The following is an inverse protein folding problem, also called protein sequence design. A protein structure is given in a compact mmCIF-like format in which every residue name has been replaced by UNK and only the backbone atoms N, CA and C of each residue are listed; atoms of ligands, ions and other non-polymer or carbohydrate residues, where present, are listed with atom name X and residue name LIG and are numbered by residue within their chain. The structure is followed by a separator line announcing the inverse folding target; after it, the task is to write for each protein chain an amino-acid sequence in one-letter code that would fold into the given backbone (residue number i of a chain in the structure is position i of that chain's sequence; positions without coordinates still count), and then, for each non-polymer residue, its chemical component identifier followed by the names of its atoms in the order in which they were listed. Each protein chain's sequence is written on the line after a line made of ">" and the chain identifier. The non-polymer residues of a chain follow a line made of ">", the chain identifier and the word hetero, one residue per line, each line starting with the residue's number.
data_IF_146597462934
#
_entry.id   IF_146597462934
#
_cell.length_a   1.000
_cell.length_b   1.000
_cell.length_c   1.000
_cell.angle_alpha   90.00
_cell.angle_beta   90.00
_cell.angle_gamma   90.00
#
_symmetry.space_group_name_H-M   'P 1'
#
loop_
_entity.id
_entity.type
_entity.pdbx_description
1 polymer ?
#
# COMPACT_ATOMS: atom_id res chain seq x y z
N UNK A 1 -0.15 -24.47 21.20
CA UNK A 1 -1.80 -23.87 20.74
C UNK A 1 -2.27 -23.59 19.66
N UNK A 2 -2.84 -24.77 19.14
CA UNK A 2 -3.10 -24.98 18.11
C UNK A 2 -4.23 -24.43 17.27
N UNK A 3 -3.82 -23.93 15.80
CA UNK A 3 -4.62 -22.75 15.30
C UNK A 3 -5.59 -24.08 14.36
N UNK A 4 -6.78 -23.94 15.12
CA UNK A 4 -8.06 -24.10 14.04
C UNK A 4 -8.00 -23.07 12.72
N UNK A 5 -7.50 -23.65 11.63
CA UNK A 5 -7.98 -23.65 10.29
C UNK A 5 -9.19 -24.57 9.45
N UNK A 6 -9.56 -24.38 8.87
CA UNK A 6 -10.37 -25.40 7.99
C UNK A 6 -11.94 -25.63 8.36
N UNK A 7 -13.13 -25.18 8.57
CA UNK A 7 -14.28 -25.19 8.34
C UNK A 7 -15.51 -24.76 7.82
N UNK A 8 -15.44 -24.18 6.77
CA UNK A 8 -16.87 -22.66 6.51
C UNK A 8 -16.55 -23.11 4.70
N UNK A 9 -16.72 -24.68 4.58
CA UNK A 9 -17.09 -24.62 2.90
C UNK A 9 -18.39 -26.20 3.02
N UNK A 10 -20.07 -25.53 3.43
CA UNK A 10 -20.77 -25.81 3.10
C UNK A 10 -22.14 -25.29 4.06
N UNK A 11 -22.95 -24.63 3.25
CA UNK A 11 -24.20 -24.07 3.83
C UNK A 11 -24.12 -22.44 3.55
N UNK A 12 -23.83 -22.24 2.76
CA UNK A 12 -23.86 -20.92 2.17
C UNK A 12 -25.08 -20.32 1.36
N UNK A 13 -26.30 -20.65 1.61
CA UNK A 13 -27.54 -20.80 0.79
C UNK A 13 -28.09 -19.56 1.66
N UNK A 14 -28.19 -18.91 2.78
CA UNK A 14 -29.31 -17.82 3.14
C UNK A 14 -28.39 -17.14 4.00
N UNK A 15 -27.03 -17.35 4.18
CA UNK A 15 -26.53 -16.50 5.48
C UNK A 15 -26.57 -15.44 5.15
N UNK A 16 -26.66 -13.97 5.43
CA UNK A 16 -26.24 -12.46 5.32
C UNK A 16 -25.15 -12.73 4.85
N UNK A 17 -24.68 -11.77 4.03
CA UNK A 17 -23.36 -11.00 3.80
C UNK A 17 -22.39 -10.50 4.95
N UNK A 18 -21.46 -11.02 5.71
CA UNK A 18 -20.67 -10.52 7.27
C UNK A 18 -19.93 -9.82 6.25
N UNK A 19 -20.49 -7.97 6.38
CA UNK A 19 -19.51 -7.46 6.06
C UNK A 19 -18.13 -6.41 6.47
N UNK A 20 -18.01 -7.15 8.16
CA UNK A 20 -16.85 -6.67 8.86
C UNK A 20 -15.89 -8.16 8.40
N UNK A 21 -16.32 -9.36 8.14
CA UNK A 21 -15.44 -10.21 7.28
C UNK A 21 -15.05 -9.92 6.38
N UNK A 22 -16.11 -9.51 5.49
CA UNK A 22 -15.32 -9.10 3.91
C UNK A 22 -14.35 -7.87 4.07
N UNK A 23 -14.52 -7.01 5.16
CA UNK A 23 -13.82 -5.50 4.97
C UNK A 23 -12.17 -6.07 5.55
N UNK A 24 -12.24 -7.22 6.93
CA UNK A 24 -11.17 -7.66 7.08
C UNK A 24 -10.05 -8.51 6.10
N UNK A 25 -11.00 -9.39 4.85
CA UNK A 25 -10.50 -9.86 3.84
C UNK A 25 -10.02 -8.51 2.82
N UNK A 26 -10.49 -7.51 2.58
CA UNK A 26 -10.10 -6.38 2.00
C UNK A 26 -8.69 -6.14 2.67
N UNK A 27 -8.33 -5.81 3.74
CA UNK A 27 -7.32 -5.88 4.92
C UNK A 27 -6.13 -6.80 4.34
N UNK A 28 -6.41 -8.00 4.80
CA UNK A 28 -5.14 -8.66 4.90
C UNK A 28 -5.15 -10.19 4.02
N UNK A 29 -6.20 -10.09 3.02
CA UNK A 29 -6.36 -11.33 2.17
C UNK A 29 -7.33 -10.43 0.74
N UNK A 30 -6.41 -9.81 0.23
CA UNK A 30 -7.56 -9.04 -1.08
C UNK A 30 -7.96 -9.90 -2.20
N UNK A 31 -6.87 -10.63 -2.60
CA UNK A 31 -7.38 -11.70 -3.35
C UNK A 31 -8.67 -12.51 -2.83
N UNK A 32 -8.63 -13.08 -2.34
CA UNK A 32 -9.93 -13.89 -1.41
C UNK A 32 -11.08 -12.98 -0.93
N UNK A 33 -10.71 -11.87 -0.48
CA UNK A 33 -11.54 -10.59 -0.97
C UNK A 33 -12.43 -10.77 -2.32
N UNK A 34 -11.47 -10.92 -3.22
CA UNK A 34 -12.54 -10.42 -4.52
C UNK A 34 -12.98 -11.82 -5.30
N UNK A 35 -12.85 -13.22 -4.58
CA UNK A 35 -13.07 -14.63 -4.84
C UNK A 35 -14.40 -13.94 -4.03
N UNK A 36 -14.63 -13.97 -2.59
CA UNK A 36 -15.66 -13.53 -1.79
C UNK A 36 -17.05 -13.10 -2.34
N UNK A 37 -16.37 -11.87 -3.04
CA UNK A 37 -17.00 -10.62 -3.90
C UNK A 37 -18.11 -11.02 -4.71
N UNK A 38 -17.27 -11.95 -6.17
CA UNK A 38 -17.81 -12.29 -6.75
C UNK A 38 -18.97 -13.65 -6.45
N UNK A 39 -18.67 -14.33 -5.59
CA UNK A 39 -20.20 -14.96 -5.32
C UNK A 39 -20.97 -14.46 -4.90
N UNK A 40 -20.52 -13.34 -3.82
CA UNK A 40 -21.61 -12.69 -3.18
C UNK A 40 -22.81 -11.60 -3.73
N UNK A 41 -22.04 -11.32 -5.07
CA UNK A 41 -22.96 -10.59 -6.21
C UNK A 41 -23.73 -11.25 -7.50
N UNK A 42 -23.33 -12.33 -7.33
CA UNK A 42 -23.93 -13.62 -8.03
C UNK A 42 -25.18 -13.85 -7.65
N UNK A 43 -25.69 -13.62 -5.85
CA UNK A 43 -26.78 -14.05 -5.30
C UNK A 43 -27.92 -13.03 -5.86
N UNK A 44 -29.15 -13.68 -5.87
CA UNK A 44 -29.87 -12.59 -6.00
C UNK A 44 -30.62 -12.29 -4.41
N UNK A 45 -31.18 -11.21 -4.12
CA UNK A 45 -31.87 -10.43 -3.43
C UNK A 45 -31.06 -9.89 -2.00
N UNK A 46 -30.10 -9.60 -2.27
CA UNK A 46 -29.08 -8.73 -1.77
C UNK A 46 -29.70 -7.06 -0.92
N UNK A 47 -29.91 -6.64 -0.13
CA UNK A 47 -30.21 -5.52 0.48
C UNK A 47 -29.43 -4.14 -0.77
N UNK A 48 -29.37 -3.48 -1.54
CA UNK A 48 -28.63 -2.31 -1.99
C UNK A 48 -27.65 -1.47 -1.36
N UNK A 49 -27.73 -1.51 0.33
CA UNK A 49 -26.92 -0.83 0.91
C UNK A 49 -25.51 -1.70 1.31
N UNK A 50 -25.74 -2.97 1.05
CA UNK A 50 -24.84 -4.34 1.07
C UNK A 50 -24.48 -4.43 -0.06
N UNK A 51 -24.73 -4.81 -1.09
CA UNK A 51 -24.74 -4.54 -2.92
C UNK A 51 -23.23 -3.33 -2.91
N UNK A 52 -23.99 -2.01 -2.13
CA UNK A 52 -22.96 -1.27 -2.33
C UNK A 52 -21.61 -0.78 -1.71
N UNK A 53 -21.84 -1.64 -0.29
CA UNK A 53 -20.75 -1.47 0.43
C UNK A 53 -19.88 -2.90 -0.46
N UNK A 54 -20.62 -3.93 -0.43
CA UNK A 54 -19.44 -5.39 -2.07
C UNK A 54 -18.80 -4.73 -2.83
N UNK A 55 -19.40 -3.57 -3.54
CA UNK A 55 -19.19 -2.79 -4.69
C UNK A 55 -17.95 -2.11 -4.40
N UNK A 56 -18.06 -1.30 -3.25
CA UNK A 56 -16.65 -0.05 -3.02
C UNK A 56 -16.06 -0.62 -2.44
N UNK A 57 -15.73 -1.84 -1.34
CA UNK A 57 -14.89 -2.71 -0.56
C UNK A 57 -14.27 -3.48 -2.03
N UNK A 58 -15.16 -3.87 -2.97
CA UNK A 58 -14.07 -4.54 -4.03
C UNK A 58 -13.11 -3.86 -5.06
N UNK A 59 -13.53 -2.56 -4.85
CA UNK A 59 -12.67 -1.10 -5.62
C UNK A 59 -11.16 -1.29 -4.96
N UNK A 60 -11.30 -1.36 -3.56
CA UNK A 60 -10.14 -1.20 -2.68
C UNK A 60 -8.89 -2.45 -2.93
N UNK A 61 -9.78 -3.89 -2.57
CA UNK A 61 -9.39 -4.67 -2.87
C UNK A 61 -8.55 -5.20 -4.37
N UNK A 62 -9.61 -5.08 -5.35
CA UNK A 62 -8.92 -4.86 -6.74
C UNK A 62 -7.94 -3.81 -6.82
N UNK A 63 -7.75 -2.31 -6.36
CA UNK A 63 -6.64 -1.64 -5.98
C UNK A 63 -5.32 -2.46 -6.21
N UNK A 64 -5.19 -3.33 -4.77
CA UNK A 64 -4.62 -3.74 -3.76
C UNK A 64 -3.84 -5.01 -5.10
N UNK A 65 -4.58 -5.85 -5.82
CA UNK A 65 -3.98 -6.77 -6.28
C UNK A 65 -3.90 -6.54 -7.76
N UNK A 66 -3.92 -5.19 -8.33
CA UNK A 66 -4.11 -5.22 -9.58
C UNK A 66 -5.25 -5.44 -10.87
N UNK A 67 -6.10 -5.96 -10.22
CA UNK A 67 -7.28 -6.51 -10.83
C UNK A 67 -8.29 -5.41 -11.29
N UNK A 68 -7.59 -4.71 -12.75
CA UNK A 68 -8.55 -3.91 -13.29
C UNK A 68 -10.21 -4.15 -13.74
N UNK A 69 -10.07 -5.50 -14.24
CA UNK A 69 -11.37 -6.17 -14.43
C UNK A 69 -12.73 -5.48 -13.40
N UNK A 70 -12.47 -6.02 -12.27
CA UNK A 70 -13.26 -5.85 -11.20
C UNK A 70 -12.99 -4.86 -10.62
N UNK A 71 -12.31 -3.96 -10.63
CA UNK A 71 -12.09 -2.43 -10.51
C UNK A 71 -12.78 -1.34 -11.09
N UNK A 72 -12.53 -1.57 -12.59
CA UNK A 72 -13.89 -0.81 -13.76
C UNK A 72 -14.94 -1.51 -13.43
N UNK A 73 -15.32 -2.72 -13.89
CA UNK A 73 -17.29 -3.14 -13.27
C UNK A 73 -17.40 -2.80 -11.82
N UNK A 74 -17.02 -3.16 -10.94
CA UNK A 74 -17.63 -2.39 -9.37
C UNK A 74 -17.61 -0.75 -9.61
N UNK A 75 -16.84 -0.09 -10.32
CA UNK A 75 -17.40 1.32 -10.47
C UNK A 75 -18.43 1.28 -11.33
N UNK A 76 -18.11 1.18 -12.41
CA UNK A 76 -19.56 1.03 -13.70
C UNK A 76 -20.96 0.17 -13.08
N UNK A 77 -20.95 -0.63 -11.91
CA UNK A 77 -22.16 -0.50 -11.22
C UNK A 77 -22.17 0.43 -9.94
N UNK A 78 -21.38 1.26 -9.52
CA UNK A 78 -21.93 2.31 -8.58
C UNK A 78 -22.78 3.27 -8.97
N UNK A 79 -22.58 3.50 -10.42
CA UNK A 79 -22.83 4.39 -11.42
C UNK A 79 -24.35 4.41 -11.76
N UNK A 80 -25.09 2.95 -11.49
CA UNK A 80 -26.58 2.92 -11.39
C UNK A 80 -27.94 3.80 -10.72
N UNK A 81 -28.62 3.57 -11.37
CA UNK A 81 -29.78 4.70 -10.26
C UNK A 81 -30.23 4.00 -8.70
N UNK A 82 -30.53 2.36 -8.91
CA UNK A 82 -30.42 2.24 -7.10
C UNK A 82 -29.04 2.79 -6.01
N UNK A 83 -27.80 2.82 -6.71
CA UNK A 83 -26.22 3.63 -5.74
C UNK A 83 -26.43 4.96 -5.90
N UNK A 84 -27.33 5.38 -6.82
CA UNK A 84 -26.77 6.75 -6.96
C UNK A 84 -27.00 7.71 -5.65
N UNK A 85 -28.26 7.45 -4.53
CA UNK A 85 -27.52 8.48 -3.30
C UNK A 85 -26.90 7.96 -2.32
N UNK A 86 -26.28 6.92 -2.66
CA UNK A 86 -24.84 6.54 -1.40
C UNK A 86 -23.56 6.93 -2.12
N UNK A 87 -23.92 6.55 -3.41
CA UNK A 87 -22.64 7.32 -4.24
C UNK A 87 -22.35 8.87 -4.15
N UNK A 88 -23.45 9.11 -4.20
CA UNK A 88 -23.42 10.75 -3.86
C UNK A 88 -22.97 10.96 -2.43
N UNK A 89 -23.41 10.49 -1.50
CA UNK A 89 -22.90 10.52 -0.25
C UNK A 89 -21.53 10.24 -0.17
N UNK A 90 -20.96 9.62 -0.58
CA UNK A 90 -19.76 8.69 -0.87
C UNK A 90 -18.65 9.40 -1.74
N UNK A 91 -19.19 10.58 -2.37
CA UNK A 91 -18.45 10.81 -3.75
C UNK A 91 -16.97 10.97 -3.39
N UNK A 92 -16.67 11.47 -2.46
CA UNK A 92 -15.33 11.92 -1.62
C UNK A 92 -14.54 10.70 -1.92
N UNK A 93 -15.12 9.66 -1.21
CA UNK A 93 -14.65 8.28 -0.32
C UNK A 93 -14.29 7.51 -2.01
N UNK A 94 -15.21 7.12 -2.67
CA UNK A 94 -14.74 6.59 -4.47
C UNK A 94 -14.01 7.49 -4.95
N UNK A 95 -13.70 8.78 -4.94
CA UNK A 95 -13.16 9.30 -5.73
C UNK A 95 -11.17 9.25 -5.01
N UNK A 96 -11.64 9.58 -3.76
CA UNK A 96 -10.26 8.86 -2.83
C UNK A 96 -9.25 7.30 -3.64
N UNK A 97 -10.53 6.51 -3.72
CA UNK A 97 -10.42 5.16 -3.32
C UNK A 97 -10.15 5.17 -5.03
N UNK A 98 -10.40 5.63 -6.14
CA UNK A 98 -9.87 5.61 -7.81
C UNK A 98 -8.65 6.33 -7.95
N UNK A 99 -8.21 7.37 -7.09
CA UNK A 99 -7.13 7.85 -6.93
C UNK A 99 -5.78 6.97 -6.13
N UNK A 100 -6.28 5.98 -5.41
CA UNK A 100 -5.44 5.26 -4.90
C UNK A 100 -5.23 3.96 -5.63
N UNK A 101 -5.96 3.57 -6.54
CA UNK A 101 -5.82 2.66 -8.37
C UNK A 101 -5.17 3.11 -8.61
N UNK A 102 -4.88 4.44 -9.41
CA UNK A 102 -3.82 4.60 -10.13
C UNK A 102 -2.61 5.22 -9.43
N UNK A 103 -2.55 5.50 -8.39
CA UNK A 103 -1.38 5.66 -7.12
C UNK A 103 -0.21 4.53 -7.41
N UNK A 104 -1.05 3.45 -7.08
CA UNK A 104 -0.62 2.03 -6.83
C UNK A 104 0.12 1.53 -7.95
N UNK A 105 -0.44 1.99 -9.15
CA UNK A 105 0.16 1.75 -10.82
C UNK A 105 1.08 3.23 -10.87
N UNK A 106 1.70 3.82 -10.39
CA UNK A 106 2.10 4.99 -10.58
C UNK A 106 1.98 6.01 -11.66
N UNK A 107 0.53 6.17 -11.75
CA UNK A 107 0.04 6.76 -12.51
C UNK A 107 -0.38 8.48 -11.65
N UNK A 108 0.61 8.75 -10.90
CA UNK A 108 0.44 9.92 -9.83
C UNK A 108 -0.17 10.99 -10.47
N UNK A 109 -0.24 11.53 -11.57
CA UNK A 109 -0.99 12.86 -11.42
C UNK A 109 -2.41 12.60 -12.25
N UNK A 110 -3.31 11.36 -12.46
CA UNK A 110 -4.09 10.86 -12.28
C UNK A 110 -4.93 10.67 -10.98
N UNK A 111 -3.86 10.27 -10.13
CA UNK A 111 -4.15 10.50 -8.54
C UNK A 111 -4.63 11.62 -7.75
N UNK A 112 -3.79 12.71 -8.10
CA UNK A 112 -3.92 14.16 -7.73
C UNK A 112 -4.82 14.77 -8.26
N UNK A 113 -5.24 14.37 -9.42
CA UNK A 113 -6.75 15.04 -10.40
C UNK A 113 -8.25 14.72 -9.45
N UNK A 114 -7.71 13.01 -9.03
CA UNK A 114 -9.03 12.66 -8.38
C UNK A 114 -8.50 12.94 -7.24
N UNK A 115 -7.87 13.04 -5.96
CA UNK A 115 -7.71 13.63 -4.81
C UNK A 115 -7.85 15.11 -4.87
N UNK A 116 -7.70 15.71 -5.83
CA UNK A 116 -8.23 16.97 -5.75
C UNK A 116 -10.03 17.60 -5.79
N UNK A 117 -10.16 16.68 -6.58
CA UNK A 117 -11.69 16.45 -6.66
C UNK A 117 -12.69 15.81 -5.86
N UNK A 118 -12.09 14.54 -5.11
CA UNK A 118 -12.37 14.56 -3.68
C UNK A 118 -12.37 15.17 -2.51
N UNK A 119 -11.07 16.05 -2.28
CA UNK A 119 -10.90 17.29 -1.50
C UNK A 119 -12.34 18.57 -1.78
N UNK A 120 -12.53 19.01 -2.96
CA UNK A 120 -13.48 19.34 -3.42
C UNK A 120 -15.02 18.92 -3.01
N UNK A 121 -15.31 17.76 -2.47
CA UNK A 121 -16.44 17.11 -2.14
C UNK A 121 -17.29 17.49 -0.97
N UNK A 122 -18.28 17.39 -0.13
CA UNK A 122 -18.53 17.10 1.15
C UNK A 122 -17.84 16.01 1.45
N UNK A 123 -17.12 16.30 2.79
CA UNK A 123 -16.16 15.41 3.81
C UNK A 123 -16.22 15.62 4.85
N UNK A 124 -15.78 14.48 5.66
CA UNK A 124 -15.46 15.25 6.97
C UNK A 124 -13.68 15.72 7.00
N UNK A 125 -13.05 16.40 8.48
CA UNK A 125 -12.24 16.98 8.42
C UNK A 125 -10.87 16.05 8.71
N UNK A 126 -11.25 14.41 8.99
CA UNK A 126 -10.31 13.42 8.74
C UNK A 126 -10.08 12.95 7.33
N UNK A 127 -11.34 12.82 6.79
CA UNK A 127 -10.90 12.33 5.64
C UNK A 127 -10.19 13.34 4.15
N UNK A 128 -10.37 14.85 4.63
CA UNK A 128 -9.92 15.74 4.20
C UNK A 128 -8.37 15.25 4.67
N UNK A 129 -7.88 15.42 5.86
CA UNK A 129 -6.80 15.33 6.44
C UNK A 129 -5.59 13.71 5.63
N UNK A 130 -6.83 12.49 5.51
CA UNK A 130 -6.05 11.52 4.56
C UNK A 130 -6.00 11.92 3.13
N UNK A 131 -6.54 12.94 2.67
CA UNK A 131 -6.69 13.39 1.47
C UNK A 131 -5.31 13.88 1.28
N UNK A 132 -5.11 15.01 2.28
CA UNK A 132 -3.41 15.57 1.86
C UNK A 132 -2.37 14.46 2.29
N UNK A 133 -2.83 13.53 2.87
CA UNK A 133 -1.43 12.34 2.93
C UNK A 133 -1.41 11.58 1.36
N UNK A 134 -2.50 11.26 1.10
CA UNK A 134 -2.48 10.55 -0.12
C UNK A 134 -2.21 11.47 -1.30
N UNK A 135 -2.37 12.79 -1.43
CA UNK A 135 -1.64 13.40 -2.26
C UNK A 135 -0.69 14.05 -2.56
N UNK A 136 0.22 13.99 -0.69
CA UNK A 136 1.44 14.19 -0.20
C UNK A 136 2.24 13.35 -0.89
N UNK A 137 1.94 11.94 -0.44
CA UNK A 137 2.75 10.42 -1.19
C UNK A 137 2.60 10.44 -3.37
N UNK A 138 1.70 11.19 -3.85
CA UNK A 138 1.36 11.14 -5.27
C UNK A 138 3.01 12.50 -5.79
N UNK A 139 2.41 13.35 -4.93
CA UNK A 139 3.86 14.22 -5.19
C UNK A 139 5.31 14.28 -4.89
N UNK A 140 5.30 13.31 -3.74
CA UNK A 140 6.91 12.58 -3.46
C UNK A 140 7.44 11.54 -4.78
N UNK A 141 6.22 11.15 -5.41
CA UNK A 141 6.45 9.56 -6.48
C UNK A 141 6.36 10.50 -7.70
N UNK A 142 6.04 11.91 -7.61
CA UNK A 142 6.18 12.76 -9.04
C UNK A 142 7.76 13.75 -8.74
N UNK A 143 8.74 13.17 -8.05
CA UNK A 143 10.29 13.98 -7.78
C UNK A 143 9.75 15.27 -7.41
N UNK A 144 8.92 15.73 -6.64
CA UNK A 144 8.33 16.77 -5.91
C UNK A 144 8.57 16.72 -4.40
N UNK A 145 9.55 16.00 -3.69
CA UNK A 145 10.01 15.10 -2.45
C UNK A 145 9.60 16.53 -1.43
N UNK A 146 9.96 17.91 -2.00
CA UNK A 146 9.67 19.00 -0.82
C UNK A 146 8.29 19.49 -0.84
N UNK A 147 7.97 19.71 -1.95
CA UNK A 147 6.33 19.87 -1.64
C UNK A 147 5.42 18.21 -0.71
N UNK A 148 5.67 17.20 -1.11
CA UNK A 148 4.96 16.10 -0.73
C UNK A 148 5.31 15.94 1.32
N UNK A 149 6.41 16.34 1.47
CA UNK A 149 6.99 16.89 2.79
C UNK A 149 6.29 17.77 3.37
N UNK A 150 6.15 18.41 3.02
CA UNK A 150 5.56 20.13 3.49
C UNK A 150 4.26 19.47 3.53
N UNK A 151 3.79 19.22 2.77
CA UNK A 151 2.42 18.45 3.16
C UNK A 151 2.22 17.68 4.11
N UNK A 152 2.87 16.83 4.24
CA UNK A 152 2.72 15.57 5.26
C UNK A 152 2.89 16.29 6.66
N UNK A 153 4.06 17.19 6.81
CA UNK A 153 4.15 17.53 8.24
C UNK A 153 3.10 18.71 8.84
N UNK A 154 2.41 19.35 7.41
CA UNK A 154 0.89 20.42 8.40
C UNK A 154 -0.20 18.94 8.30
N UNK A 155 0.04 17.88 8.15
CA UNK A 155 -1.01 17.52 8.49
C UNK A 155 -1.48 17.39 10.21
N UNK A 156 -2.29 17.45 11.07
CA UNK A 156 -2.48 17.36 12.39
C UNK A 156 -2.45 15.46 12.55
N UNK A 157 -1.90 14.93 13.22
CA UNK A 157 -1.94 13.55 13.53
C UNK A 157 -2.84 13.14 14.50
N UNK A 158 -3.18 13.79 15.36
CA UNK A 158 -3.84 13.52 16.47
C UNK A 158 -5.48 13.57 16.16
N UNK A 159 -5.78 14.20 15.02
CA UNK A 159 -6.92 14.42 14.78
C UNK A 159 -7.35 13.23 13.75
N UNK A 160 -6.60 12.28 13.12
CA UNK A 160 -6.24 10.99 12.21
C UNK A 160 -7.28 9.92 13.39
N UNK A 161 -7.67 9.09 12.80
CA UNK A 161 -8.36 7.44 13.24
C UNK A 161 -6.70 7.20 12.81
N UNK A 162 -6.53 5.66 13.96
CA UNK A 162 -4.97 5.03 14.04
C UNK A 162 -5.06 4.58 12.90
N UNK A 163 -5.63 3.90 11.47
CA UNK A 163 -5.36 3.47 10.58
C UNK A 163 -5.07 4.66 9.44
N UNK A 164 -5.57 5.74 9.75
CA UNK A 164 -4.80 7.77 8.65
C UNK A 164 -3.44 7.80 9.45
N UNK A 165 -3.25 7.29 10.87
CA UNK A 165 -1.90 7.93 11.43
C UNK A 165 -0.84 6.83 10.95
N UNK A 166 -1.45 5.57 10.73
CA UNK A 166 -0.45 4.48 10.50
C UNK A 166 0.20 5.11 8.90
N UNK A 167 -0.85 5.23 8.00
CA UNK A 167 -0.71 5.65 6.65
C UNK A 167 0.34 6.84 6.49
N UNK A 168 0.34 7.62 7.39
CA UNK A 168 0.62 8.91 7.38
C UNK A 168 2.20 9.04 7.87
N UNK A 169 2.12 8.15 8.82
CA UNK A 169 3.89 7.65 10.09
C UNK A 169 4.62 7.32 8.60
N UNK A 170 3.69 6.16 7.72
CA UNK A 170 4.68 5.45 6.67
C UNK A 170 5.42 6.11 5.78
N UNK A 171 4.54 7.46 5.34
CA UNK A 171 4.64 8.62 4.33
C UNK A 171 5.61 9.11 4.91
N UNK A 172 6.16 9.62 6.36
CA UNK A 172 6.64 10.55 6.98
C UNK A 172 8.38 9.39 7.10
N UNK A 173 8.50 8.53 7.36
CA UNK A 173 9.46 7.37 7.50
C UNK A 173 9.99 8.03 6.22
N UNK A 174 9.34 7.01 5.06
CA UNK A 174 9.84 6.85 3.86
C UNK A 174 10.64 8.34 3.71
N UNK A 175 9.85 9.71 3.72
CA UNK A 175 10.84 11.43 3.35
C UNK A 175 11.14 11.04 4.57
N UNK A 176 11.57 11.34 5.48
CA UNK A 176 12.45 11.18 6.38
C UNK A 176 14.02 10.50 6.24
N UNK A 177 13.47 9.01 5.69
CA UNK A 177 14.60 8.55 5.36
C UNK A 177 15.20 9.01 3.84
N UNK A 178 14.65 9.55 3.13
CA UNK A 178 15.30 10.22 1.84
C UNK A 178 15.53 11.29 2.22
N UNK A 179 16.27 11.51 3.16
CA UNK A 179 16.59 12.71 3.87
C UNK A 179 17.91 12.17 4.29
N UNK A 180 18.19 11.59 4.54
CA UNK A 180 19.11 10.77 5.28
C UNK A 180 18.79 10.32 6.99
N UNK A 181 18.05 11.04 7.51
CA UNK A 181 17.54 10.54 9.01
C UNK A 181 17.16 9.65 9.10
N UNK A 182 18.18 8.62 9.51
CA UNK A 182 17.95 7.00 9.21
C UNK A 182 17.15 6.46 10.60
N UNK A 183 17.40 6.90 11.99
CA UNK A 183 16.94 6.51 12.98
C UNK A 183 15.36 6.83 12.89
N UNK A 184 15.15 8.28 13.12
CA UNK A 184 13.77 8.87 12.74
C UNK A 184 12.68 8.01 11.54
N UNK A 185 13.59 8.17 10.66
CA UNK A 185 12.84 7.24 9.51
C UNK A 185 12.10 5.64 10.51
N UNK A 186 13.47 4.87 11.10
CA UNK A 186 12.73 3.64 11.62
C UNK A 186 12.00 3.72 12.48
N UNK A 187 11.76 4.65 13.50
CA UNK A 187 11.02 5.40 14.14
C UNK A 187 9.47 5.35 13.91
N UNK A 188 9.20 6.07 12.90
CA UNK A 188 7.88 6.56 12.57
C UNK A 188 7.31 5.06 11.24
N UNK A 189 8.40 3.98 10.92
CA UNK A 189 7.91 2.61 10.48
C UNK A 189 7.57 1.60 11.72
N UNK A 190 7.92 1.70 12.76
CA UNK A 190 7.56 1.01 13.94
C UNK A 190 6.33 1.52 14.23
N UNK A 191 6.27 2.94 14.61
CA UNK A 191 4.77 3.41 15.18
C UNK A 191 3.73 3.61 14.15
N UNK A 192 4.18 3.49 12.50
CA UNK A 192 3.29 2.96 11.86
C UNK A 192 2.36 1.24 11.83
N UNK A 193 3.55 0.63 12.36
CA UNK A 193 2.87 -0.77 12.50
C UNK A 193 2.73 -1.07 13.59
N UNK A 194 2.29 -0.26 14.86
CA UNK A 194 1.48 -0.72 16.06
C UNK A 194 0.23 -0.05 15.49
N UNK A 195 0.23 1.37 14.83
CA UNK A 195 -1.19 1.90 14.44
C UNK A 195 -1.91 0.51 13.74
N UNK A 196 -1.26 -0.17 12.48
CA UNK A 196 -2.08 -0.69 11.79
C UNK A 196 -2.17 -2.39 12.32
N UNK A 197 -1.59 -2.69 13.32
CA UNK A 197 -1.78 -4.09 14.19
C UNK A 197 -3.34 -3.18 14.97
N UNK A 198 -3.35 -2.04 15.46
CA UNK A 198 -4.50 -1.65 16.21
C UNK A 198 -5.88 -1.28 15.50
N UNK A 199 -5.51 -1.65 13.86
CA UNK A 199 -6.88 -1.49 12.53
C UNK A 199 -6.91 -3.00 12.35
N UNK A 200 -6.28 -4.25 12.95
CA UNK A 200 -6.35 -5.93 12.95
C UNK A 200 -5.59 -5.84 11.21
N UNK A 201 -5.00 -4.66 10.40
CA UNK A 201 -4.28 -4.40 9.06
C UNK A 201 -2.78 -5.62 9.48
N UNK A 202 -2.95 -6.54 9.56
CA UNK A 202 -1.95 -7.66 9.88
C UNK A 202 -1.03 -7.26 8.61
N UNK A 203 -1.61 -7.51 7.14
CA UNK A 203 -1.21 -7.20 5.81
C UNK A 203 -0.05 -5.50 5.78
N UNK A 204 -0.61 -5.12 6.36
CA UNK A 204 -0.02 -3.84 6.29
C UNK A 204 1.27 -3.50 7.39
N UNK A 205 0.94 -3.87 8.59
CA UNK A 205 1.78 -3.99 9.77
C UNK A 205 3.27 -4.88 8.83
N UNK A 206 2.97 -5.96 8.20
CA UNK A 206 4.16 -7.04 6.94
C UNK A 206 4.74 -5.73 6.13
N UNK A 207 3.84 -5.10 5.50
CA UNK A 207 4.24 -3.98 4.59
C UNK A 207 4.94 -3.24 4.86
N UNK A 208 4.94 -2.44 5.90
CA UNK A 208 5.72 -1.34 6.55
C UNK A 208 6.99 -1.89 6.81
N UNK A 209 6.91 -2.78 7.89
CA UNK A 209 8.07 -3.67 8.61
C UNK A 209 9.16 -4.03 7.30
N UNK A 210 8.58 -4.06 5.70
CA UNK A 210 9.90 -4.17 4.55
C UNK A 210 10.79 -3.14 4.82
N UNK A 211 10.02 -2.00 5.17
CA UNK A 211 11.21 -0.56 5.38
C UNK A 211 12.42 -1.11 6.19
N UNK A 212 11.71 -1.11 7.56
CA UNK A 212 12.32 -1.34 8.48
C UNK A 212 13.50 -2.49 8.09
N UNK A 213 13.65 -3.24 7.31
CA UNK A 213 14.46 -4.30 6.94
C UNK A 213 15.53 -3.41 6.78
N UNK A 214 15.41 -3.03 5.77
CA UNK A 214 16.81 -2.36 5.20
C UNK A 214 17.52 -1.24 6.31
N UNK A 215 16.68 -0.50 6.93
CA UNK A 215 17.20 0.15 7.88
C UNK A 215 18.45 -0.80 8.92
N UNK A 216 17.39 -1.88 9.27
CA UNK A 216 18.39 -3.00 10.35
C UNK A 216 19.39 -3.06 10.00
N UNK A 217 19.87 -3.43 8.54
CA UNK A 217 21.14 -4.38 7.71
C UNK A 217 21.71 -2.66 8.08
N UNK A 218 21.32 -1.29 7.29
CA UNK A 218 22.09 -0.61 7.71
C UNK A 218 22.96 -0.29 9.06
N UNK A 219 22.02 -0.55 10.00
CA UNK A 219 22.50 -0.41 11.04
C UNK A 219 23.52 -1.98 11.96
N UNK A 220 23.67 -2.85 11.12
CA UNK A 220 23.89 -4.14 11.51
C UNK A 220 23.19 -4.62 12.75
N UNK A 221 22.25 -4.52 12.55
CA UNK A 221 21.12 -5.05 13.54
C UNK A 221 20.91 -6.21 12.60
N UNK A 222 21.41 -7.50 12.43
CA UNK A 222 20.60 -8.41 12.13
C UNK A 222 20.11 -9.48 12.76
N UNK A 223 19.72 -9.24 13.66
CA UNK A 223 19.15 -9.49 15.13
C UNK A 223 17.56 -9.20 14.30
N UNK A 224 16.89 -7.85 14.50
CA UNK A 224 16.03 -7.76 14.34
C UNK A 224 15.71 -7.66 12.83
N UNK A 225 16.71 -7.17 11.91
CA UNK A 225 16.62 -8.30 10.00
C UNK A 225 15.85 -9.27 10.09
N UNK A 226 16.45 -10.44 10.89
CA UNK A 226 15.96 -11.63 11.25
C UNK A 226 14.34 -11.76 11.83
N UNK A 227 14.13 -11.52 12.37
CA UNK A 227 12.88 -11.22 13.41
C UNK A 227 11.92 -10.79 12.74
N UNK A 228 12.08 -9.63 11.95
CA UNK A 228 10.86 -9.13 11.08
C UNK A 228 11.04 -10.11 9.61
N UNK A 229 11.89 -10.50 8.66
CA UNK A 229 12.29 -11.47 7.87
C UNK A 229 10.96 -12.30 8.24
N UNK A 230 11.39 -13.07 9.25
CA UNK A 230 10.39 -14.12 10.13
C UNK A 230 8.66 -13.85 9.79
N UNK A 231 8.88 -12.97 10.48
CA UNK A 231 7.34 -12.91 10.04
C UNK A 231 6.85 -11.97 8.46
N UNK A 232 7.91 -11.71 7.98
CA UNK A 232 7.15 -11.34 6.82
C UNK A 232 7.13 -12.90 5.63
N UNK A 233 8.08 -13.51 5.89
CA UNK A 233 8.11 -14.91 5.53
C UNK A 233 6.68 -15.57 5.46
N UNK A 234 6.10 -15.74 6.79
CA UNK A 234 4.53 -15.93 6.90
C UNK A 234 3.67 -15.53 5.51
N UNK A 235 4.01 -14.46 4.70
CA UNK A 235 2.73 -13.90 3.87
C UNK A 235 3.63 -14.29 2.04
N UNK A 236 3.79 -15.35 1.61
CA UNK A 236 3.73 -15.44 0.80
C UNK A 236 3.65 -14.74 -0.74
N UNK A 237 2.71 -14.15 -1.09
CA UNK A 237 2.42 -12.70 -1.71
C UNK A 237 2.86 -11.58 -1.23
N UNK A 238 3.21 -11.10 -0.39
CA UNK A 238 4.36 -9.87 0.23
C UNK A 238 5.65 -10.66 -0.30
N UNK A 239 6.14 -11.77 -0.09
CA UNK A 239 7.81 -11.99 -0.44
C UNK A 239 7.79 -12.47 -2.01
N UNK A 240 6.41 -12.69 -3.25
CA UNK A 240 6.99 -12.72 -4.35
C UNK A 240 6.96 -11.25 -5.12
N UNK A 241 6.06 -10.54 -4.19
CA UNK A 241 6.29 -9.04 -4.72
C UNK A 241 7.38 -8.14 -4.55
N UNK A 242 7.73 -8.74 -3.51
CA UNK A 242 9.07 -7.62 -2.87
C UNK A 242 10.82 -8.83 -3.56
N UNK A 243 10.68 -9.70 -4.22
CA UNK A 243 11.36 -10.58 -4.02
C UNK A 243 12.92 -9.98 -4.51
N UNK A 244 12.98 -9.09 -4.92
CA UNK A 244 14.35 -8.42 -6.05
C UNK A 244 15.02 -7.68 -4.56
N UNK A 245 14.10 -7.15 -3.89
CA UNK A 245 14.94 -6.31 -3.01
C UNK A 245 14.89 -7.26 -1.55
N UNK A 246 13.95 -8.19 -1.19
CA UNK A 246 14.71 -9.30 -0.10
C UNK A 246 15.48 -9.87 -0.37
N UNK A 247 15.82 -10.17 -2.00
CA UNK A 247 16.99 -10.76 -2.07
C UNK A 247 18.18 -9.85 -2.38
N UNK A 248 18.42 -8.43 -2.61
CA UNK A 248 19.41 -7.81 -2.53
C UNK A 248 19.76 -7.72 -0.96
N UNK A 249 18.69 -7.59 0.06
CA UNK A 249 19.37 -8.02 1.25
C UNK A 249 19.95 -9.01 2.00
N UNK A 250 19.23 -10.05 1.36
CA UNK A 250 19.58 -11.97 1.63
C UNK A 250 21.14 -11.83 1.55
N UNK A 251 21.49 -11.33 0.16
CA UNK A 251 22.89 -11.48 -0.36
C UNK A 251 24.05 -10.23 0.32
N UNK A 252 23.39 -8.93 0.58
CA UNK A 252 24.14 -8.26 1.44
C UNK A 252 24.32 -8.45 3.04
N UNK A 253 23.33 -9.17 3.56
CA UNK A 253 23.18 -9.32 4.62
C UNK A 253 24.14 -11.00 4.95
N UNK A 254 24.12 -11.59 4.16
CA UNK A 254 24.55 -12.76 4.22
C UNK A 254 26.27 -12.72 4.10
N UNK A 255 26.74 -11.61 3.24
CA UNK A 255 28.41 -10.98 2.98
C UNK A 255 29.24 -10.55 4.13
N UNK A 256 27.61 -9.80 4.72
CA UNK A 256 28.37 -8.91 5.90
C UNK A 256 28.74 -9.74 6.93
N UNK A 257 28.27 -11.18 7.29
CA UNK A 257 27.82 -11.90 8.65
C UNK A 257 29.01 -12.95 8.54
N UNK A 258 29.70 -12.93 7.13
CA UNK A 258 30.67 -13.41 6.33
C UNK A 258 32.43 -12.78 6.90
N UNK A 259 31.84 -11.51 7.21
CA UNK A 259 33.17 -10.79 7.98
C UNK A 259 33.74 -10.68 6.91
N UNK A 260 33.62 -10.44 5.73
CA UNK A 260 34.10 -9.94 4.18
C UNK A 260 34.51 -8.60 4.59
N UNK A 261 35.96 -8.79 4.48
CA UNK A 261 36.47 -7.34 4.60
C UNK A 261 36.25 -6.50 3.55
N UNK A 262 36.13 -7.45 2.06
CA UNK A 262 35.27 -6.46 1.28
C UNK A 262 34.42 -7.65 0.37
N UNK A 263 33.18 -6.63 0.38
CA UNK A 263 32.11 -6.91 -0.19
C UNK A 263 32.01 -7.36 -1.93
N UNK A 264 31.47 -8.53 -2.40
CA UNK A 264 31.60 -8.97 -3.55
C UNK A 264 30.42 -8.22 -4.27
N UNK A 265 29.94 -7.82 -5.12
CA UNK A 265 29.44 -7.73 -6.16
C UNK A 265 29.18 -8.52 -7.35
N UNK A 266 28.29 -9.45 -7.21
CA UNK A 266 28.22 -10.45 -7.74
C UNK A 266 27.18 -10.09 -8.98
N UNK A 267 26.92 -10.69 -10.52
CA UNK A 267 26.08 -10.32 -10.77
C UNK A 267 24.39 -10.66 -10.60
N UNK A 268 24.22 -11.35 -9.49
CA UNK A 268 22.86 -11.14 -9.22
C UNK A 268 22.46 -10.39 -8.28
N UNK A 269 23.81 -9.45 -7.44
CA UNK A 269 23.31 -8.40 -6.87
C UNK A 269 23.09 -7.24 -7.79
N UNK A 270 23.42 -7.43 -8.86
CA UNK A 270 23.59 -5.75 -9.44
C UNK A 270 21.99 -6.25 -10.46
N UNK A 271 21.49 -7.05 -10.63
CA UNK A 271 19.84 -7.86 -11.09
C UNK A 271 18.80 -7.04 -9.60
N UNK A 272 19.51 -7.58 -8.70
CA UNK A 272 18.20 -7.54 -7.44
C UNK A 272 18.47 -5.58 -7.01
N UNK A 273 20.13 -5.05 -7.10
CA UNK A 273 19.69 -4.01 -6.85
C UNK A 273 18.74 -3.05 -8.07
N UNK A 274 19.17 -3.51 -9.25
CA UNK A 274 18.32 -2.58 -9.96
C UNK A 274 16.40 -2.79 -10.22
N UNK A 275 15.85 -3.92 -9.93
CA UNK A 275 15.09 -5.12 -9.20
C UNK A 275 14.60 -4.19 -8.00
N UNK A 276 15.10 -4.10 -7.06
CA UNK A 276 14.82 -3.11 -5.87
C UNK A 276 14.37 -1.84 -6.33
N UNK A 277 15.18 -1.33 -7.22
CA UNK A 277 14.76 0.30 -7.41
C UNK A 277 13.89 0.19 -8.49
N UNK A 278 13.48 -0.43 -9.35
CA UNK A 278 12.29 -0.32 -10.04
C UNK A 278 11.02 -0.62 -9.12
N UNK A 279 11.15 -1.52 -7.91
CA UNK A 279 10.20 -1.63 -6.74
C UNK A 279 9.88 -0.62 -5.88
N UNK A 280 10.60 0.59 -6.26
CA UNK A 280 10.80 1.55 -5.17
C UNK A 280 11.88 1.91 -3.87
N UNK A 281 12.69 0.96 -4.10
CA UNK A 281 13.68 1.24 -2.69
C UNK A 281 15.19 1.34 -3.52
N UNK A 282 15.13 2.33 -4.57
CA UNK A 282 16.15 2.97 -4.88
C UNK A 282 17.24 3.30 -4.05
N UNK A 283 16.46 5.10 -2.91
CA UNK A 283 17.44 5.26 -1.72
C UNK A 283 17.75 4.15 -1.31
N UNK A 284 17.09 3.29 -0.56
CA UNK A 284 18.03 2.38 0.20
C UNK A 284 18.78 1.40 -0.03
N UNK A 285 18.72 1.15 -1.59
CA UNK A 285 19.38 0.53 -1.98
C UNK A 285 21.08 1.31 -2.23
N UNK A 286 21.14 2.54 -2.42
CA UNK A 286 21.48 3.68 -2.33
C UNK A 286 22.58 3.74 -1.10
N UNK A 287 21.59 3.91 -0.31
CA UNK A 287 22.28 3.74 1.13
C UNK A 287 23.04 3.33 2.15
N UNK A 288 22.76 1.73 1.37
CA UNK A 288 23.39 0.75 1.49
C UNK A 288 25.02 0.35 0.49
N UNK A 289 24.71 1.12 -0.50
CA UNK A 289 25.89 0.96 -1.43
C UNK A 289 26.41 2.06 -0.82
N UNK A 290 26.72 3.33 -0.55
CA UNK A 290 27.31 4.53 0.13
C UNK A 290 27.82 3.48 1.62
N UNK A 291 26.97 3.54 2.75
CA UNK A 291 27.16 2.85 3.79
C UNK A 291 28.56 1.53 3.81
N UNK A 292 28.16 0.36 3.18
CA UNK A 292 29.40 -0.24 2.87
C UNK A 292 30.47 -0.38 1.51
N UNK A 293 30.29 0.54 0.90
CA UNK A 293 31.46 1.47 0.12
C UNK A 293 31.07 -0.13 -0.97
N UNK A 294 30.01 -0.48 -1.65
CA UNK A 294 29.88 -1.41 -2.77
C UNK A 294 30.46 -0.97 -4.00
N UNK A 295 31.31 -1.83 -4.85
CA UNK A 295 31.56 -1.34 -6.42
C UNK A 295 30.34 -1.46 -7.05
N UNK A 296 29.35 -0.46 -6.83
CA UNK A 296 28.63 -0.54 -7.85
C UNK A 296 27.71 0.83 -8.09
N UNK A 297 27.35 1.34 -9.00
CA UNK A 297 26.92 2.33 -9.30
C UNK A 297 25.40 2.77 -8.78
N UNK A 298 25.31 3.89 -8.47
CA UNK A 298 24.13 4.50 -7.85
C UNK A 298 22.76 3.47 -9.01
N UNK A 299 21.80 3.66 -8.36
CA UNK A 299 20.33 3.11 -8.69
C UNK A 299 19.54 3.84 -9.01
N UNK A 300 18.33 4.81 -10.18
CA UNK A 300 17.29 5.13 -9.90
C UNK A 300 16.55 3.92 -9.99
N UNK A 301 15.11 4.36 -9.46
CA UNK A 301 13.78 3.55 -9.85
C UNK A 301 13.50 4.21 -11.19
N UNK A 302 12.80 3.11 -12.30
CA UNK A 302 12.38 3.76 -13.34
C UNK A 302 10.86 3.54 -13.14
N UNK A 303 10.26 4.73 -13.77
CA UNK A 303 8.91 4.66 -13.42
C UNK A 303 8.27 3.84 -14.06
N UNK A 304 7.81 2.83 -13.79
CA UNK A 304 7.10 1.72 -14.93
C UNK A 304 5.36 1.49 -14.60
N UNK A 305 4.69 2.05 -15.51
CA UNK A 305 3.09 2.09 -15.15
C UNK A 305 2.50 0.23 -15.18
N UNK A 306 2.07 -0.27 -14.13
CA UNK A 306 1.69 -1.41 -14.23
C UNK A 306 0.51 -1.58 -13.94
N UNK A 307 -0.12 -2.56 -14.83
CA UNK A 307 -1.62 -2.71 -15.36
C UNK A 307 -2.87 -0.95 -15.30
N UNK A 308 -1.96 -0.23 -16.19
CA UNK A 308 -2.43 1.20 -16.17
C UNK A 308 -4.17 0.93 -16.30
N UNK A 309 -4.95 1.99 -15.40
CA UNK A 309 -6.23 2.13 -15.51
C UNK A 309 -6.74 3.14 -16.73
N UNK A 310 -7.47 3.11 -17.44
CA UNK A 310 -8.35 4.63 -18.26
C UNK A 310 -7.92 5.73 -17.65
N UNK A 311 -7.91 6.55 -17.89
CA UNK A 311 -7.53 8.34 -17.41
C UNK A 311 -9.08 8.48 -16.73
N UNK A 312 -10.13 8.40 -17.42
CA UNK A 312 -11.25 9.27 -16.46
C UNK A 312 -12.14 8.88 -15.74
N UNK A 313 -11.80 7.86 -15.05
CA UNK A 313 -12.63 6.41 -14.31
C UNK A 313 -13.44 7.57 -13.48
N UNK A 314 -12.88 8.68 -12.45
CA UNK A 314 -14.00 9.67 -11.57
C UNK A 314 -14.87 10.72 -12.31
N UNK A 315 -14.90 10.81 -13.60
CA UNK A 315 -15.26 11.87 -14.39
C UNK A 315 -17.10 11.97 -13.53
N UNK A 316 -17.28 10.67 -13.72
CA UNK A 316 -18.87 11.04 -13.19
C UNK A 316 -19.14 11.47 -12.17
N UNK A 317 -18.53 11.10 -10.83
CA UNK A 317 -18.26 11.83 -9.85
C UNK A 317 -17.79 13.44 -9.64
N UNK A 318 -16.64 13.72 -10.75
CA UNK A 318 -16.31 14.91 -10.99
C UNK A 318 -16.28 15.48 -12.06
N UNK A 319 -17.08 16.15 -12.93
CA UNK A 319 -17.07 16.09 -14.41
C UNK A 319 -15.95 17.32 -15.14
N UNK A 320 -14.76 18.04 -13.92
CA UNK A 320 -14.10 18.90 -14.57
C UNK A 320 -12.58 17.71 -14.24
N UNK A 321 -13.15 16.37 -14.36
CA UNK A 321 -12.25 15.82 -14.76
C UNK A 321 -11.45 15.43 -16.42
#
# INVERSE_FOLDING_TARGET
>A
MTILALGFFALMANAEVDLDAFESLVKNAPDEALKVYQNAIAREDLPVQDLYQLHYLAIRASASTFNNAIFIKALDTLKAPPFKTLADEDRAKILTNIGVGYRRRNQNEQAIWHYRCAMNAPASFQHKSALKVNIAIAYTRLEQPAIGYNLLKSVDREMLPSFMQAGLLTALGNATFAMGETDEALSYFVDAAIHYAEDENYRAVKQVSINSLGIYVLNSDFSSYRKALANIAAEPALIEDNQLYLGWLRELVQQLEQNKQALTVSTTMKAYSLGAANAGYASMVNAHIDKFNLSLPKVTSQVIVRDPLPVELGKHWCPKL
#
